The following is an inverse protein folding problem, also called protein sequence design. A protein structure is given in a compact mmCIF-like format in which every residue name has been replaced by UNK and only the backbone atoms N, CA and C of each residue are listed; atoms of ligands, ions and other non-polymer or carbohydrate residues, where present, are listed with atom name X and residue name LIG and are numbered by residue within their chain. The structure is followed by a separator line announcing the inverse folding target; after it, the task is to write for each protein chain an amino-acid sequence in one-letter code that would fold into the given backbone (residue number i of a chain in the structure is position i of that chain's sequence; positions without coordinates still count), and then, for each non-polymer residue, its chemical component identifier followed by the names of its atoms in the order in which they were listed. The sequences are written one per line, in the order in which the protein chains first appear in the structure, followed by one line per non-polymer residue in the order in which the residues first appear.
data_IF_237214970442
#
_entry.id   IF_237214970442
#
_cell.length_a   1.000
_cell.length_b   1.000
_cell.length_c   1.000
_cell.angle_alpha   90.00
_cell.angle_beta   90.00
_cell.angle_gamma   90.00
#
_symmetry.space_group_name_H-M   'P 1'
#
loop_
_entity.id
_entity.type
_entity.pdbx_description
1 polymer ?
#
# COMPACT_ATOMS: atom_id res chain seq x y z
N UNK A 1 -12.06 -11.35 18.96
CA UNK A 1 -11.76 -10.32 17.81
C UNK A 1 -10.57 -9.40 18.34
N UNK A 2 -9.51 -9.52 18.16
CA UNK A 2 -8.57 -8.49 17.95
C UNK A 2 -9.48 -6.98 18.10
N UNK A 3 -9.68 -6.27 19.10
CA UNK A 3 -9.58 -5.16 19.06
C UNK A 3 -8.51 -4.71 18.69
N UNK A 4 -8.38 -3.19 17.59
CA UNK A 4 -7.52 -2.34 17.50
C UNK A 4 -7.65 -1.01 18.02
N UNK A 5 -6.87 -0.05 18.75
CA UNK A 5 -7.59 1.30 18.55
C UNK A 5 -7.36 1.55 17.09
N UNK A 6 -8.04 2.77 16.77
CA UNK A 6 -8.03 3.49 16.14
C UNK A 6 -7.39 4.84 16.14
N UNK A 7 -6.37 5.48 15.56
CA UNK A 7 -5.97 6.64 16.18
C UNK A 7 -5.59 7.86 15.15
N UNK A 8 -6.09 9.21 15.45
CA UNK A 8 -5.22 10.13 14.18
C UNK A 8 -3.92 10.78 14.71
N UNK A 9 -3.47 10.66 13.60
CA UNK A 9 -2.02 11.33 14.08
C UNK A 9 -1.73 12.59 13.22
N UNK A 10 -1.81 13.62 13.73
CA UNK A 10 -1.30 15.10 13.39
C UNK A 10 -0.06 15.22 12.18
N UNK A 11 0.23 15.81 11.25
CA UNK A 11 1.12 15.58 10.20
C UNK A 11 1.33 16.59 9.32
N UNK A 12 2.21 16.92 8.25
CA UNK A 12 2.43 18.11 7.73
C UNK A 12 2.48 17.69 6.20
N UNK A 13 1.65 18.32 5.45
CA UNK A 13 2.16 18.09 4.09
C UNK A 13 3.38 17.73 3.64
N UNK A 14 3.44 16.99 2.54
CA UNK A 14 4.76 16.88 1.74
C UNK A 14 4.79 17.37 0.12
N UNK A 15 6.07 18.39 -0.48
CA UNK A 15 5.81 18.59 -1.66
C UNK A 15 6.58 17.33 -2.46
N UNK A 16 5.97 17.57 -3.92
CA UNK A 16 6.43 16.57 -4.63
C UNK A 16 5.99 15.22 -4.59
N UNK A 17 4.59 14.80 -3.41
CA UNK A 17 4.23 13.29 -3.54
C UNK A 17 3.36 13.08 -5.00
N UNK A 18 3.79 13.98 -6.15
CA UNK A 18 2.73 13.58 -7.42
C UNK A 18 3.10 12.12 -7.69
N UNK A 19 2.37 11.05 -7.93
CA UNK A 19 2.92 10.05 -8.65
C UNK A 19 3.18 10.25 -10.37
N UNK A 20 3.96 9.85 -11.07
CA UNK A 20 4.36 9.67 -12.24
C UNK A 20 3.39 8.71 -12.96
N UNK A 21 3.53 8.22 -14.16
CA UNK A 21 2.64 7.29 -14.78
C UNK A 21 3.33 5.74 -14.26
N UNK A 22 4.44 5.52 -13.77
CA UNK A 22 4.35 4.38 -12.67
C UNK A 22 4.64 4.40 -11.34
N UNK A 23 4.22 5.58 -11.00
CA UNK A 23 3.74 5.14 -9.38
C UNK A 23 4.86 6.47 -8.62
N UNK A 24 4.89 6.87 -7.77
CA UNK A 24 5.14 7.62 -6.42
C UNK A 24 7.30 6.85 -6.59
N UNK A 25 8.41 7.40 -7.15
CA UNK A 25 9.33 7.05 -6.58
C UNK A 25 10.16 8.20 -6.16
N UNK A 26 10.81 7.55 -5.17
CA UNK A 26 12.11 8.25 -4.66
C UNK A 26 13.14 7.33 -3.75
N UNK A 27 13.93 7.94 -3.19
CA UNK A 27 14.74 7.27 -2.22
C UNK A 27 14.37 6.76 -1.09
N UNK A 28 14.74 5.45 -0.63
CA UNK A 28 14.29 4.69 0.46
C UNK A 28 14.61 6.14 1.84
N UNK A 29 15.23 6.77 1.78
CA UNK A 29 15.60 7.76 2.50
C UNK A 29 15.27 8.60 2.79
N UNK A 30 13.89 8.64 1.70
CA UNK A 30 12.94 9.88 1.95
C UNK A 30 11.78 8.93 2.13
N UNK A 31 11.32 8.07 2.15
CA UNK A 31 10.09 7.04 2.24
C UNK A 31 10.25 6.44 3.79
N UNK A 32 11.31 6.46 4.44
CA UNK A 32 11.74 6.44 5.92
C UNK A 32 11.53 7.82 6.60
N UNK A 33 11.25 8.99 5.84
CA UNK A 33 10.91 10.14 6.85
C UNK A 33 9.73 9.86 6.99
N UNK A 34 9.68 10.46 8.98
CA UNK A 34 8.64 10.54 9.46
C UNK A 34 7.42 10.93 8.66
N UNK A 35 6.00 10.20 8.43
CA UNK A 35 4.91 10.22 8.09
C UNK A 35 5.01 10.23 6.53
N UNK A 36 5.86 10.40 6.13
CA UNK A 36 6.08 10.65 4.41
C UNK A 36 5.40 9.79 3.59
N UNK A 37 5.63 7.98 3.92
CA UNK A 37 4.99 7.06 3.35
C UNK A 37 3.25 7.10 3.73
N UNK A 38 3.07 7.56 5.10
CA UNK A 38 1.90 7.32 5.42
C UNK A 38 0.87 8.37 4.91
N UNK A 39 1.32 9.78 4.56
CA UNK A 39 0.74 11.20 4.11
C UNK A 39 0.36 10.55 2.26
N UNK A 40 1.21 9.79 1.76
CA UNK A 40 1.14 9.41 0.71
C UNK A 40 -0.04 8.14 0.61
N UNK A 41 0.23 7.63 1.52
CA UNK A 41 -0.81 6.28 1.45
C UNK A 41 -2.28 6.83 1.83
N UNK A 42 -2.69 7.54 2.73
CA UNK A 42 -3.88 8.35 3.15
C UNK A 42 -4.32 9.07 2.06
N UNK A 43 -3.41 10.28 1.34
CA UNK A 43 -3.92 10.52 0.40
C UNK A 43 -4.15 9.92 -0.94
N UNK A 44 -3.69 8.84 -1.28
CA UNK A 44 -4.42 7.79 -1.94
C UNK A 44 -6.05 7.10 -1.57
N UNK A 45 -6.38 6.85 -0.11
CA UNK A 45 -7.13 6.44 0.11
C UNK A 45 -8.13 7.59 0.02
N UNK A 46 -7.89 9.23 0.36
CA UNK A 46 -8.53 10.03 0.37
C UNK A 46 -9.26 10.44 -1.19
N UNK A 47 -8.06 9.93 -2.03
CA UNK A 47 -8.66 9.79 -4.14
C UNK A 47 -9.56 9.26 -3.95
N UNK A 48 -9.75 8.11 -3.20
CA UNK A 48 -10.69 6.94 -3.65
C UNK A 48 -12.25 7.40 -3.16
N UNK A 49 -12.48 8.16 -2.05
CA UNK A 49 -13.45 8.21 -1.19
C UNK A 49 -13.88 7.48 0.23
N UNK A 50 -14.53 7.39 1.03
CA UNK A 50 -14.24 6.48 2.06
C UNK A 50 -15.44 5.58 1.67
N UNK A 51 -16.44 5.72 1.08
CA UNK A 51 -17.60 4.58 0.90
C UNK A 51 -16.82 4.01 0.05
N UNK A 52 -15.69 3.98 -1.16
CA UNK A 52 -15.14 3.07 -1.76
C UNK A 52 -13.95 2.11 -0.99
N UNK A 53 -13.54 2.85 -0.07
CA UNK A 53 -12.61 2.29 0.77
C UNK A 53 -13.11 1.27 1.98
N UNK A 54 -13.89 1.46 2.31
CA UNK A 54 -14.85 1.20 3.34
C UNK A 54 -15.30 -0.34 2.70
N UNK A 55 -15.04 -1.60 3.78
CA UNK A 55 -15.51 -3.18 3.27
C UNK A 55 -14.58 -3.81 1.74
N UNK A 56 -13.72 -2.82 1.39
CA UNK A 56 -13.04 -3.21 0.06
C UNK A 56 -11.85 -4.46 -0.04
N UNK A 57 -11.33 -5.21 -0.50
CA UNK A 57 -10.29 -5.61 -0.34
C UNK A 57 -9.14 -5.64 -1.57
N UNK A 58 -8.15 -5.33 -0.75
CA UNK A 58 -6.90 -4.96 -1.47
C UNK A 58 -5.92 -5.48 -1.56
N UNK A 59 -4.76 -5.44 -2.57
CA UNK A 59 -3.46 -6.32 -2.42
C UNK A 59 -2.17 -5.40 -2.28
N UNK A 60 -1.55 -6.00 -1.58
CA UNK A 60 0.02 -5.34 -0.77
C UNK A 60 0.80 -5.94 -0.32
N UNK A 61 1.84 -5.94 -1.97
CA UNK A 61 3.10 -6.59 -2.38
C UNK A 61 3.36 -6.00 -3.03
N UNK A 62 5.28 -6.68 -3.23
CA UNK A 62 6.07 -5.93 -4.44
C UNK A 62 7.38 -6.71 -4.69
N UNK A 63 8.04 -6.15 -5.10
CA UNK A 63 8.96 -6.71 -5.76
C UNK A 63 10.30 -7.00 -4.94
N UNK A 64 10.17 -6.72 -3.18
CA UNK A 64 10.96 -7.12 -2.14
C UNK A 64 11.95 -6.77 -1.92
N UNK A 65 12.18 -5.71 -2.16
CA UNK A 65 13.20 -4.49 -2.39
C UNK A 65 13.16 -3.95 -1.00
N UNK A 66 14.35 -3.56 -0.88
CA UNK A 66 14.73 -2.79 0.79
C UNK A 66 13.71 -1.99 1.41
N UNK A 67 13.34 -1.75 2.59
CA UNK A 67 11.87 -1.35 2.89
C UNK A 67 10.48 -1.70 2.47
N UNK A 68 10.67 -2.47 1.64
CA UNK A 68 9.32 -3.43 1.47
C UNK A 68 8.72 -4.35 2.77
N UNK A 69 9.24 -4.67 3.53
CA UNK A 69 8.24 -5.13 4.85
C UNK A 69 7.91 -4.36 5.63
N UNK A 70 8.26 -3.19 5.83
CA UNK A 70 8.25 -1.98 6.73
C UNK A 70 7.03 -1.73 6.17
N UNK A 71 7.12 -1.05 4.79
CA UNK A 71 5.83 -0.41 4.24
C UNK A 71 4.81 -1.20 4.25
N UNK A 72 4.83 -2.68 3.58
CA UNK A 72 3.32 -3.60 3.87
C UNK A 72 2.81 -3.46 5.00
N UNK A 73 3.49 -3.30 6.03
CA UNK A 73 3.03 -3.42 7.51
C UNK A 73 2.36 -2.13 7.86
N UNK A 74 3.22 -0.75 7.49
CA UNK A 74 2.49 0.66 7.22
C UNK A 74 1.24 0.48 6.09
N UNK A 75 1.43 0.17 5.39
CA UNK A 75 -0.20 0.26 4.60
C UNK A 75 -1.35 -0.54 4.69
N UNK A 76 -1.03 -1.91 5.28
CA UNK A 76 -2.07 -2.67 5.92
C UNK A 76 -2.84 -2.16 7.61
N UNK A 77 -1.58 -1.27 8.41
CA UNK A 77 -2.30 -0.28 9.55
C UNK A 77 -3.36 0.48 9.16
N UNK A 78 -3.09 1.44 7.94
CA UNK A 78 -3.82 2.68 7.80
C UNK A 78 -4.71 1.90 6.61
N UNK A 79 -4.82 1.04 6.30
CA UNK A 79 -6.13 0.31 5.38
C UNK A 79 -7.39 -0.14 6.60
N UNK A 80 -6.59 -0.63 7.78
CA UNK A 80 -7.62 -1.61 8.33
C UNK A 80 -7.93 0.13 9.56
N UNK A 81 -7.45 1.02 9.32
CA UNK A 81 -7.76 2.58 10.11
C UNK A 81 -8.62 3.24 8.82
N UNK A 82 -8.63 2.77 8.03
CA UNK A 82 -9.43 3.62 6.59
C UNK A 82 -10.96 2.78 6.52
N UNK A 83 -10.80 1.37 6.77
CA UNK A 83 -12.09 0.60 7.15
C UNK A 83 -12.44 -0.91 6.03
N UNK A 84 -10.72 -0.72 5.12
CA UNK A 84 -10.42 -1.73 4.38
C UNK A 84 -10.91 -3.01 5.15
N UNK A 85 -11.50 -3.96 4.65
CA UNK A 85 -12.10 -5.37 5.18
C UNK A 85 -10.90 -5.97 5.13
N UNK A 86 -10.26 -6.13 4.15
CA UNK A 86 -9.38 -7.51 3.79
C UNK A 86 -7.98 -7.01 2.79
N UNK A 87 -7.38 -7.59 3.37
CA UNK A 87 -5.71 -7.07 2.98
C UNK A 87 -5.37 -8.61 2.09
N UNK A 88 -4.95 -9.10 0.97
CA UNK A 88 -4.15 -10.03 0.51
C UNK A 88 -2.84 -9.43 0.02
N UNK A 89 -2.25 -10.19 1.03
CA UNK A 89 -0.53 -10.22 1.13
C UNK A 89 0.23 -11.21 -0.02
N UNK A 90 1.18 -11.32 -0.60
CA UNK A 90 1.88 -12.10 -1.05
C UNK A 90 2.29 -12.87 -0.11
N UNK A 91 2.79 -14.30 -0.64
CA UNK A 91 4.01 -15.20 0.83
C UNK A 91 5.09 -14.24 0.80
N UNK A 92 5.38 -13.79 1.91
CA UNK A 92 6.58 -12.71 2.31
C UNK A 92 6.54 -11.67 1.39
N UNK A 93 5.31 -10.86 1.32
CA UNK A 93 5.23 -9.64 0.67
C UNK A 93 5.53 -10.11 -0.64
N UNK A 94 5.43 -10.88 -1.43
CA UNK A 94 6.27 -10.95 -2.42
C UNK A 94 4.95 -10.91 -3.80
N UNK A 95 4.86 -10.27 -4.72
CA UNK A 95 4.37 -10.41 -5.97
C UNK A 95 4.92 -9.79 -6.77
N UNK A 96 4.78 -10.26 -8.51
CA UNK A 96 5.31 -9.50 -9.51
C UNK A 96 3.96 -8.36 -10.00
N UNK A 97 4.05 -7.50 -10.70
CA UNK A 97 3.35 -6.70 -10.80
C UNK A 97 2.71 -7.75 -11.87
N UNK A 98 2.91 -7.92 -12.72
CA UNK A 98 1.83 -8.99 -13.61
C UNK A 98 0.66 -10.08 -12.65
N UNK A 99 1.64 -10.61 -11.94
CA UNK A 99 0.65 -11.39 -10.49
C UNK A 99 -0.07 -10.65 -9.92
N UNK A 100 0.34 -9.47 -9.55
CA UNK A 100 -0.39 -8.34 -8.57
C UNK A 100 -1.79 -8.01 -9.72
N UNK A 101 -1.77 -7.76 -10.82
CA UNK A 101 -2.85 -7.54 -11.81
C UNK A 101 -3.78 -8.92 -11.89
N UNK A 102 -3.52 -10.03 -11.95
CA UNK A 102 -4.02 -11.65 -12.04
C UNK A 102 -4.83 -11.58 -11.06
N UNK A 103 -4.10 -11.28 -9.86
CA UNK A 103 -4.95 -11.38 -8.56
C UNK A 103 -6.62 -10.24 -8.36
N UNK A 104 -6.08 -8.88 -8.91
CA UNK A 104 -6.95 -8.31 -9.07
C UNK A 104 -8.15 -8.62 -9.62
N UNK A 105 -8.40 -9.07 -11.09
CA UNK A 105 -8.72 -9.09 -11.76
C UNK A 105 -9.45 -11.00 -11.34
N UNK A 106 -8.74 -11.49 -11.10
CA UNK A 106 -9.24 -13.12 -11.41
C UNK A 106 -9.86 -13.64 -10.05
N UNK A 107 -8.56 -13.67 -9.22
CA UNK A 107 -8.90 -14.05 -7.94
C UNK A 107 -10.46 -13.76 -6.97
N UNK A 108 -11.20 -14.44 -6.64
CA UNK A 108 -12.57 -14.43 -5.77
C UNK A 108 -11.81 -15.31 -4.64
N UNK A 109 -12.19 -14.47 -3.23
CA UNK A 109 -12.20 -14.59 -2.19
C UNK A 109 -13.32 -15.47 -1.68
N UNK A 110 -12.93 -16.64 -0.78
CA UNK A 110 -14.04 -17.71 -0.14
C UNK A 110 -15.14 -16.95 0.16
N UNK A 111 -14.81 -15.54 0.52
CA UNK A 111 -16.70 -15.32 0.57
C UNK A 111 -16.78 -14.23 -0.70
N UNK A 112 -16.59 -14.62 -1.43
CA UNK A 112 -17.12 -14.37 -2.76
C UNK A 112 -16.69 -13.41 -3.49
N UNK A 113 -15.46 -12.46 -2.72
CA UNK A 113 -15.33 -11.02 -3.08
C UNK A 113 -13.96 -11.38 -4.18
N UNK A 114 -14.19 -10.41 -4.57
CA UNK A 114 -12.62 -9.69 -5.45
C UNK A 114 -11.92 -8.50 -5.12
N UNK A 115 -10.71 -8.04 -5.77
CA UNK A 115 -9.78 -6.86 -4.79
C UNK A 115 -10.72 -6.16 -5.81
N UNK A 116 -10.12 -4.90 -4.70
CA UNK A 116 -10.79 -3.29 -5.54
C UNK A 116 -9.59 -2.80 -6.05
N UNK A 117 -8.14 -3.02 -5.47
CA UNK A 117 -7.22 -2.83 -6.05
C UNK A 117 -5.95 -2.84 -4.92
N UNK A 118 -4.62 -2.09 -5.39
CA UNK A 118 -3.85 -2.67 -5.00
C UNK A 118 -2.70 -1.13 -4.71
N UNK A 119 -1.70 -2.01 -3.56
CA UNK A 119 -0.52 -1.29 -3.98
C UNK A 119 0.87 -2.20 -4.05
N UNK A 120 1.47 -1.74 -5.24
CA UNK A 120 2.69 -2.33 -5.91
C UNK A 120 3.81 -1.60 -5.09
N UNK A 121 4.41 -2.41 -4.27
CA UNK A 121 5.64 -1.95 -3.64
C UNK A 121 6.93 -1.99 -4.50
N UNK A 122 7.05 -1.08 -5.71
CA UNK A 122 8.02 -1.67 -6.79
C UNK A 122 9.15 -0.18 -7.25
N UNK A 123 10.27 -0.03 -7.59
CA UNK A 123 10.77 0.45 -8.10
C UNK A 123 11.22 0.52 -9.39
N UNK A 124 10.46 -1.03 -10.51
CA UNK A 124 10.72 -1.38 -11.69
C UNK A 124 12.58 -1.64 -12.03
N UNK A 125 13.03 -1.62 -12.45
CA UNK A 125 14.48 -1.22 -13.19
C UNK A 125 15.08 -0.65 -11.83
N UNK A 126 15.12 0.12 -11.40
CA UNK A 126 15.89 1.03 -10.50
C UNK A 126 16.45 0.31 -9.42
N UNK A 127 17.65 0.01 -9.19
CA UNK A 127 18.50 -0.78 -7.36
C UNK A 127 17.29 -0.35 -6.51
N UNK A 128 17.70 -1.27 -5.84
CA UNK A 128 16.70 -1.51 -4.35
C UNK A 128 17.55 -1.57 -3.07
N UNK A 129 18.63 -0.99 -3.05
CA UNK A 129 19.45 -0.98 -1.62
C UNK A 129 18.64 0.16 -0.60
N UNK A 130 19.10 0.17 0.71
CA UNK A 130 19.25 1.16 1.72
C UNK A 130 19.53 2.79 1.26
N UNK A 131 20.17 3.30 0.36
CA UNK A 131 20.30 4.55 -0.33
C UNK A 131 19.94 4.41 -1.29
N UNK A 132 19.47 4.25 -2.29
CA UNK A 132 18.32 4.05 -3.52
C UNK A 132 17.29 4.82 -3.49
#
# INVERSE_FOLDING_TARGET
MVVFKVGRVETTPFDGQKPGTSGLRKKVKVFKQPNYLQNFVQSTFNALTTEKVRGATLVVSGDGRYFSKDAIQIIIKMAAANGVRRVWVGQNGLLSTPAVSAVIRERIGHDGSKATGAFILTASHNPGGPHE
#
